data_IF_444197174502
#
_entry.id   IF_444197174502
#
_cell.length_a   1.000
_cell.length_b   1.000
_cell.length_c   1.000
_cell.angle_alpha   90.00
_cell.angle_beta   90.00
_cell.angle_gamma   90.00
#
_symmetry.space_group_name_H-M   'P 1'
#
loop_
_entity.id
_entity.type
_entity.pdbx_description
1 polymer ?
#
# COMPACT_ATOMS: atom_id res chain seq x y z
N UNK A 1 23.00 5.83 6.75
CA UNK A 1 22.77 7.26 7.02
C UNK A 1 22.55 7.94 5.84
N UNK A 2 21.25 8.19 5.67
CA UNK A 2 21.12 8.82 4.14
C UNK A 2 21.39 10.38 4.35
N UNK A 3 21.82 11.28 3.30
CA UNK A 3 21.99 12.78 3.07
C UNK A 3 21.33 13.21 2.96
N UNK A 4 20.28 13.91 4.46
CA UNK A 4 19.43 14.83 4.21
C UNK A 4 19.83 15.88 3.78
N UNK A 5 19.41 16.68 3.01
CA UNK A 5 20.00 18.15 2.10
C UNK A 5 18.98 19.17 3.16
N UNK A 6 18.89 18.99 4.97
CA UNK A 6 18.31 19.47 5.30
C UNK A 6 17.06 19.34 5.61
N UNK A 7 16.24 20.32 6.26
CA UNK A 7 15.29 19.67 6.37
C UNK A 7 14.25 19.81 5.18
N UNK A 8 13.13 18.61 5.09
CA UNK A 8 12.28 18.36 4.84
C UNK A 8 11.02 19.74 4.17
N UNK A 9 10.72 20.13 3.45
CA UNK A 9 9.69 21.01 2.98
C UNK A 9 8.74 19.93 3.27
N UNK A 10 8.34 19.03 2.66
CA UNK A 10 7.07 18.13 3.33
C UNK A 10 7.55 16.77 3.22
N UNK A 11 6.78 16.28 4.78
CA UNK A 11 6.97 14.96 5.06
C UNK A 11 5.59 14.51 5.22
N UNK A 12 5.63 13.15 4.88
CA UNK A 12 4.30 12.30 4.81
C UNK A 12 4.69 10.85 5.58
N UNK A 13 3.95 10.44 6.14
CA UNK A 13 3.90 8.88 7.17
C UNK A 13 2.70 8.27 6.55
N UNK A 14 3.11 7.02 5.99
CA UNK A 14 1.79 6.16 5.15
C UNK A 14 1.77 4.59 6.49
N UNK A 15 0.55 4.37 6.23
CA UNK A 15 0.68 3.01 7.01
C UNK A 15 -0.18 2.10 6.67
N UNK A 16 0.47 0.77 6.56
CA UNK A 16 -0.53 -0.18 5.62
C UNK A 16 -1.97 -0.53 5.99
N UNK A 17 -2.58 -0.39 5.61
CA UNK A 17 -4.06 -1.05 6.32
C UNK A 17 -4.75 -2.08 5.62
N UNK A 18 -3.91 -3.34 5.26
CA UNK A 18 -4.43 -4.58 4.51
C UNK A 18 -5.71 -5.19 4.84
N UNK A 19 -6.21 -4.95 6.59
CA UNK A 19 -7.12 -5.85 6.87
C UNK A 19 -8.39 -5.00 6.19
N UNK A 20 -8.19 -3.44 5.75
CA UNK A 20 -9.74 -2.93 4.62
C UNK A 20 -9.40 -2.65 3.03
N UNK A 21 -8.37 -3.40 2.73
CA UNK A 21 -8.17 -3.00 1.17
C UNK A 21 -8.81 -4.91 1.01
N UNK A 22 -10.05 -4.51 0.63
CA UNK A 22 -10.68 -5.54 0.24
C UNK A 22 -10.36 -6.36 -1.38
N UNK A 23 -10.07 -5.59 -2.16
CA UNK A 23 -9.05 -5.80 -3.29
C UNK A 23 -8.31 -7.07 -3.05
N UNK A 24 -7.41 -6.50 -1.88
CA UNK A 24 -5.84 -7.28 -1.71
C UNK A 24 -6.18 -8.58 -0.70
N UNK A 25 -7.21 -8.50 -0.35
CA UNK A 25 -7.80 -9.77 0.27
C UNK A 25 -8.32 -10.98 -0.37
N UNK A 26 -8.72 -10.39 -1.66
CA UNK A 26 -8.98 -11.34 -2.60
C UNK A 26 -8.11 -11.92 -3.44
N UNK A 27 -7.18 -11.04 -3.59
CA UNK A 27 -5.95 -11.29 -4.23
C UNK A 27 -5.54 -13.04 -3.11
N UNK A 28 -5.12 -12.08 -1.95
CA UNK A 28 -4.93 -13.51 -0.98
C UNK A 28 -5.59 -14.70 -0.65
N UNK A 29 -7.05 -14.79 -1.01
CA UNK A 29 -7.58 -15.45 -0.70
C UNK A 29 -7.66 -16.37 -2.39
N UNK A 30 -7.49 -16.05 -3.36
CA UNK A 30 -7.08 -16.90 -4.30
C UNK A 30 -5.69 -16.79 -4.32
N UNK A 31 -4.24 -16.57 -4.01
CA UNK A 31 -3.13 -17.33 -3.86
C UNK A 31 -2.71 -18.48 -2.88
N UNK A 32 -3.50 -17.98 -1.71
CA UNK A 32 -3.36 -19.09 -0.51
C UNK A 32 -4.55 -19.68 -0.89
N UNK A 33 -5.62 -19.50 -0.96
CA UNK A 33 -7.02 -20.88 -0.30
C UNK A 33 -7.21 -21.30 -1.80
N UNK A 34 -6.82 -20.71 -2.91
CA UNK A 34 -7.57 -20.86 -4.20
C UNK A 34 -8.86 -20.79 -4.57
N UNK A 35 -9.62 -19.87 -3.86
CA UNK A 35 -11.03 -19.48 -4.21
C UNK A 35 -11.01 -18.09 -4.30
N UNK A 36 -12.19 -18.05 -4.90
CA UNK A 36 -12.58 -16.31 -5.18
C UNK A 36 -13.47 -15.72 -4.50
N UNK A 37 -13.30 -14.73 -3.93
CA UNK A 37 -13.60 -14.52 -2.53
C UNK A 37 -14.69 -12.86 -3.66
N UNK A 38 -15.96 -12.97 -3.12
CA UNK A 38 -17.08 -12.16 -3.39
C UNK A 38 -16.80 -11.01 -2.22
N UNK A 39 -17.21 -9.64 -2.55
CA UNK A 39 -16.76 -8.22 -1.68
C UNK A 39 -17.19 -8.77 -0.29
N UNK A 40 -19.05 -9.12 -0.95
CA UNK A 40 -19.34 -9.53 0.67
C UNK A 40 -19.04 -10.40 1.57
N UNK A 41 -18.57 -11.30 0.65
CA UNK A 41 -17.70 -12.35 2.04
C UNK A 41 -16.66 -11.49 2.58
N UNK A 42 -15.72 -10.67 1.89
CA UNK A 42 -14.70 -10.22 2.58
C UNK A 42 -15.02 -9.40 3.74
N UNK A 43 -16.11 -8.61 3.04
CA UNK A 43 -16.36 -7.73 4.22
C UNK A 43 -16.93 -8.66 5.65
N UNK A 44 -17.69 -9.43 5.39
CA UNK A 44 -18.62 -10.24 6.58
C UNK A 44 -17.05 -11.05 7.10
N UNK A 45 -15.92 -11.20 6.81
CA UNK A 45 -14.81 -11.71 7.37
C UNK A 45 -14.38 -11.21 8.66
N UNK A 46 -14.49 -12.27 9.62
CA UNK A 46 -13.79 -12.01 11.27
C UNK A 46 -11.88 -10.96 10.84
N UNK A 47 -11.52 -10.36 12.32
CA UNK A 47 -10.40 -10.08 12.30
C UNK A 47 -9.58 -11.06 11.88
N UNK A 48 -10.18 -11.95 12.80
CA UNK A 48 -8.54 -13.11 12.68
C UNK A 48 -8.99 -13.61 11.55
N UNK A 49 -9.65 -13.66 10.78
CA UNK A 49 -9.69 -14.42 9.19
C UNK A 49 -8.93 -13.96 8.41
N UNK A 50 -8.75 -11.97 8.08
CA UNK A 50 -7.88 -11.46 7.43
C UNK A 50 -6.48 -11.29 8.10
N UNK A 51 -6.29 -11.35 9.35
CA UNK A 51 -5.36 -11.63 9.93
C UNK A 51 -4.25 -13.11 9.29
N UNK A 52 -4.96 -13.86 9.23
CA UNK A 52 -4.42 -15.30 9.14
C UNK A 52 -4.06 -15.02 7.50
N UNK A 53 -4.97 -14.27 6.58
CA UNK A 53 -4.86 -14.21 5.28
C UNK A 53 -3.56 -13.07 4.55
N UNK A 54 -3.69 -12.19 5.65
CA UNK A 54 -2.59 -11.37 5.25
C UNK A 54 -0.85 -11.66 5.44
N UNK A 55 -1.15 -13.07 7.29
CA UNK A 55 0.15 -13.77 7.71
C UNK A 55 0.49 -14.91 6.59
N UNK A 56 -0.02 -15.17 5.75
CA UNK A 56 0.52 -16.27 4.99
C UNK A 56 1.00 -16.07 4.16
N UNK A 57 0.95 -14.62 3.52
CA UNK A 57 1.33 -14.37 2.10
C UNK A 57 2.08 -12.70 2.15
N UNK A 58 2.63 -12.63 3.32
CA UNK A 58 3.28 -10.78 3.99
C UNK A 58 4.43 -10.59 2.48
N UNK A 59 4.63 -11.26 1.37
CA UNK A 59 5.52 -10.72 0.41
C UNK A 59 4.53 -10.11 -0.95
N UNK A 60 3.18 -10.66 -0.91
CA UNK A 60 2.19 -10.10 -2.01
C UNK A 60 1.49 -8.71 -1.26
N UNK A 61 1.47 -8.79 0.13
CA UNK A 61 1.38 -7.50 0.90
C UNK A 61 2.44 -6.23 0.77
N UNK A 62 3.75 -6.85 1.33
CA UNK A 62 4.67 -5.62 0.98
C UNK A 62 4.46 -5.61 -0.43
N UNK A 63 4.52 -5.78 -1.68
CA UNK A 63 4.81 -5.71 -3.06
C UNK A 63 3.31 -5.03 -3.08
N UNK A 64 2.08 -5.21 -2.67
CA UNK A 64 1.11 -4.14 -2.51
C UNK A 64 1.17 -2.99 -2.41
N UNK A 65 1.37 -3.12 -1.24
CA UNK A 65 1.73 -1.48 -0.47
C UNK A 65 3.13 -0.97 -1.55
N UNK A 66 3.70 -1.63 -1.85
CA UNK A 66 5.13 -0.37 -2.67
C UNK A 66 4.30 0.01 -4.20
N UNK A 67 3.25 -0.89 -4.39
CA UNK A 67 2.86 -0.71 -5.30
C UNK A 67 1.92 0.67 -5.79
N UNK A 68 0.80 0.57 -4.48
CA UNK A 68 -0.06 1.59 -4.16
C UNK A 68 0.89 3.31 -3.91
N UNK A 69 1.89 3.04 -3.04
CA UNK A 69 2.91 4.04 -2.95
C UNK A 69 3.42 4.71 -4.09
N UNK A 70 3.93 3.53 -5.24
CA UNK A 70 4.78 3.98 -6.22
C UNK A 70 3.61 4.93 -7.41
N UNK A 71 2.15 4.41 -7.11
CA UNK A 71 1.53 4.88 -7.93
C UNK A 71 0.55 6.31 -7.34
N UNK A 72 0.92 6.55 -6.09
CA UNK A 72 0.68 7.84 -5.79
C UNK A 72 1.92 8.96 -5.43
N UNK A 73 3.12 8.28 -5.84
CA UNK A 73 4.43 9.19 -5.94
C UNK A 73 4.41 9.67 -7.90
N UNK A 74 4.33 8.34 -8.70
CA UNK A 74 4.36 8.75 -9.94
C UNK A 74 3.07 9.60 -10.55
N UNK A 75 1.73 8.61 -10.16
CA UNK A 75 0.76 9.41 -10.85
C UNK A 75 -0.25 10.78 -10.43
N UNK A 76 0.43 11.17 -8.93
CA UNK A 76 -0.20 12.25 -8.58
C UNK A 76 0.94 13.18 -7.77
N UNK A 77 1.59 13.00 -7.40
CA UNK A 77 2.82 13.81 -6.70
C UNK A 77 3.41 14.32 -8.37
N UNK A 78 4.58 13.39 -8.66
CA UNK A 78 4.85 13.94 -10.18
C UNK A 78 3.79 14.37 -11.46
N UNK A 79 2.76 14.26 -11.17
CA UNK A 79 1.62 14.41 -12.23
C UNK A 79 1.63 16.14 -12.49
N UNK A 80 1.51 16.05 -13.65
CA UNK A 80 1.57 17.84 -14.65
C UNK A 80 0.74 18.91 -13.61
N UNK A 81 -0.11 18.27 -12.54
CA UNK A 81 -0.79 19.42 -11.76
C UNK A 81 0.37 19.84 -10.32
N UNK A 82 1.32 19.16 -10.21
CA UNK A 82 2.49 19.59 -9.20
C UNK A 82 1.40 20.02 -8.05
N UNK A 83 1.41 18.78 -7.43
CA UNK A 83 -0.30 19.30 -5.98
C UNK A 83 0.66 20.30 -5.18
N UNK A 84 1.81 19.42 -5.23
CA UNK A 84 2.67 19.75 -3.56
C UNK A 84 3.65 21.02 -4.89
N UNK A 85 3.84 21.55 -5.94
CA UNK A 85 4.82 22.23 -6.10
C UNK A 85 5.51 21.25 -7.41
N UNK A 86 6.91 21.30 -7.98
CA UNK A 86 7.50 21.24 -8.12
C UNK A 86 8.63 20.46 -7.67
N UNK A 87 8.39 19.05 -7.54
CA UNK A 87 9.31 18.07 -6.65
C UNK A 87 10.86 18.19 -7.07
N UNK A 88 11.90 18.19 -6.81
CA UNK A 88 13.05 18.31 -7.03
C UNK A 88 14.27 17.44 -6.59
N UNK A 89 13.63 17.16 -5.41
CA UNK A 89 14.50 15.98 -4.97
C UNK A 89 13.72 15.29 -3.75
N UNK A 90 13.72 13.89 -3.92
CA UNK A 90 13.00 13.28 -2.73
C UNK A 90 13.38 11.98 -2.31
N UNK A 91 13.36 11.54 -1.39
CA UNK A 91 13.36 10.66 -0.62
C UNK A 91 12.29 9.80 0.26
N UNK A 92 12.25 8.35 -0.01
CA UNK A 92 11.30 7.40 0.82
C UNK A 92 12.21 6.22 1.21
N UNK A 93 11.84 5.63 1.85
CA UNK A 93 12.13 4.31 2.68
C UNK A 93 10.61 3.33 2.98
N UNK A 94 11.10 2.34 2.94
CA UNK A 94 10.11 1.41 3.05
C UNK A 94 10.26 0.12 4.55
#
# INVERSE_FOLDING_TARGET
MIRQLGIPTWFLSFSAAETRWLHLLKILGRTVNNKAFTDELVTNMNWKQKSELIQSDPVTCARHYDYMFRRFLNDFLYSLYHPIGEIKDHFYRV
#
